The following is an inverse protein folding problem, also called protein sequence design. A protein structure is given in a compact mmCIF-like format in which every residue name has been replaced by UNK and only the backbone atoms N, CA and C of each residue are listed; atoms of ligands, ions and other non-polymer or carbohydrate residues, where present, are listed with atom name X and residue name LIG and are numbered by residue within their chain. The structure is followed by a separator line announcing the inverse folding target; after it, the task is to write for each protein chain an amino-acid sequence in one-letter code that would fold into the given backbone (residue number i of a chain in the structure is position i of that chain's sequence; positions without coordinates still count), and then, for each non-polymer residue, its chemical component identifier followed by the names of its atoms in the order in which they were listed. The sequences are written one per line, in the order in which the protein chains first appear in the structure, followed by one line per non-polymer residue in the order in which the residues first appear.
data_IF_468907069806
#
_entry.id   IF_468907069806
#
_cell.length_a   1.000
_cell.length_b   1.000
_cell.length_c   1.000
_cell.angle_alpha   90.00
_cell.angle_beta   90.00
_cell.angle_gamma   90.00
#
_symmetry.space_group_name_H-M   'P 1'
#
loop_
_entity.id
_entity.type
_entity.pdbx_description
1 polymer ?
#
# COMPACT_ATOMS: atom_id res chain seq x y z
N UNK A 1 7.22 16.37 -24.66
CA UNK A 1 6.41 16.11 -22.97
C UNK A 1 5.80 15.08 -22.83
N UNK A 2 6.10 13.95 -22.13
CA UNK A 2 5.89 12.29 -22.28
C UNK A 2 5.10 12.77 -20.95
N UNK A 3 3.61 12.09 -21.50
CA UNK A 3 3.04 11.90 -20.56
C UNK A 3 2.78 10.84 -19.20
N UNK A 4 3.16 11.44 -17.94
CA UNK A 4 2.67 10.50 -16.87
C UNK A 4 3.59 9.20 -16.86
N UNK A 5 4.70 9.16 -16.96
CA UNK A 5 5.77 7.92 -17.05
C UNK A 5 5.08 6.76 -16.26
N UNK A 6 4.69 6.57 -14.93
CA UNK A 6 4.66 5.75 -14.25
C UNK A 6 3.53 5.59 -13.10
N UNK A 7 2.19 5.80 -13.67
CA UNK A 7 0.82 4.95 -12.99
C UNK A 7 1.43 3.63 -11.94
N UNK A 8 2.91 3.39 -12.59
CA UNK A 8 3.27 1.73 -11.28
C UNK A 8 3.68 2.16 -9.62
N UNK A 9 4.33 3.53 -9.83
CA UNK A 9 4.37 3.92 -8.48
C UNK A 9 3.43 3.81 -7.64
N UNK A 10 2.53 4.53 -8.03
CA UNK A 10 1.08 4.55 -7.06
C UNK A 10 0.47 2.77 -6.49
N UNK A 11 0.78 2.48 -7.53
CA UNK A 11 0.25 0.66 -7.30
C UNK A 11 1.48 0.27 -6.49
N UNK A 12 2.70 0.20 -6.64
CA UNK A 12 3.82 -0.33 -5.98
C UNK A 12 3.49 -0.07 -4.30
N UNK A 13 3.40 1.45 -3.87
CA UNK A 13 3.62 1.42 -2.97
C UNK A 13 1.68 1.04 -2.07
N UNK A 14 0.95 0.93 -2.01
CA UNK A 14 -0.01 0.15 -1.70
C UNK A 14 0.19 -1.66 -1.99
N UNK A 15 0.62 -2.24 -3.18
CA UNK A 15 1.10 -3.25 -2.87
C UNK A 15 2.22 -3.59 -2.25
N UNK A 16 2.93 -2.60 -1.46
CA UNK A 16 4.31 -2.83 -0.67
C UNK A 16 3.50 -3.37 1.07
N UNK A 17 2.43 -2.46 0.95
CA UNK A 17 1.66 -2.58 2.30
C UNK A 17 1.15 -3.94 2.82
N UNK A 18 0.24 -4.17 1.53
CA UNK A 18 -0.66 -5.45 1.60
C UNK A 18 0.59 -6.48 2.00
N UNK A 19 1.45 -6.49 0.90
CA UNK A 19 2.41 -7.34 0.91
C UNK A 19 2.70 -7.61 2.49
N UNK A 20 3.46 -6.40 3.16
CA UNK A 20 3.48 -6.10 4.98
C UNK A 20 2.55 -7.37 5.91
N UNK A 21 0.89 -6.49 5.21
CA UNK A 21 -0.06 -7.42 6.08
C UNK A 21 -0.26 -8.57 6.19
N UNK A 22 0.20 -8.96 4.90
CA UNK A 22 0.44 -10.44 4.09
C UNK A 22 1.15 -11.66 5.12
N UNK A 23 2.60 -10.82 5.28
CA UNK A 23 3.63 -11.56 5.76
C UNK A 23 3.49 -11.33 7.57
N UNK A 24 2.61 -10.31 7.82
CA UNK A 24 2.92 -10.38 9.18
C UNK A 24 1.73 -11.36 9.40
N UNK A 25 0.74 -11.14 9.00
CA UNK A 25 -0.63 -12.19 9.36
C UNK A 25 -0.14 -13.56 8.86
N UNK A 26 0.36 -14.24 7.55
CA UNK A 26 0.96 -15.37 7.55
C UNK A 26 2.06 -15.99 8.67
N UNK A 27 3.58 -15.41 9.17
CA UNK A 27 4.34 -15.36 10.01
C UNK A 27 3.81 -15.17 11.37
N UNK A 28 2.22 -14.95 11.73
CA UNK A 28 1.99 -15.30 13.25
C UNK A 28 1.38 -16.70 13.48
N UNK A 29 1.46 -17.02 12.15
CA UNK A 29 0.93 -18.84 12.16
C UNK A 29 1.74 -20.04 12.66
N UNK A 30 3.18 -19.71 12.17
CA UNK A 30 4.20 -20.44 12.04
C UNK A 30 5.14 -20.02 13.67
N UNK A 31 4.93 -19.24 14.06
CA UNK A 31 5.62 -18.81 15.17
C UNK A 31 4.44 -18.72 16.64
N UNK A 32 3.29 -19.56 16.39
CA UNK A 32 1.91 -19.87 17.47
C UNK A 32 1.80 -18.51 17.79
N UNK A 33 1.53 -17.36 17.39
CA UNK A 33 1.03 -16.27 18.14
C UNK A 33 -0.09 -15.77 16.88
N UNK A 34 -1.30 -15.22 18.02
CA UNK A 34 -2.62 -14.82 17.15
C UNK A 34 -2.30 -14.02 15.96
N UNK A 35 -3.01 -14.23 15.38
CA UNK A 35 -3.15 -13.20 14.35
C UNK A 35 -4.05 -12.09 14.62
N UNK A 36 -3.19 -10.71 14.70
CA UNK A 36 -4.05 -10.15 15.23
C UNK A 36 -4.13 -8.70 13.84
N UNK A 37 -5.93 -9.28 13.27
CA UNK A 37 -6.35 -8.64 12.62
C UNK A 37 -7.30 -6.97 12.47
N UNK A 38 -6.48 -7.05 13.30
CA UNK A 38 -6.68 -5.34 13.54
C UNK A 38 -5.45 -4.61 12.95
N UNK A 39 -4.28 -4.87 13.48
CA UNK A 39 -3.19 -4.87 12.49
C UNK A 39 -3.18 -5.15 11.14
N UNK A 40 -3.35 -5.78 10.62
CA UNK A 40 -3.57 -6.30 9.32
C UNK A 40 -4.23 -5.31 8.50
N UNK A 41 -5.80 -5.71 9.10
CA UNK A 41 -6.86 -4.05 8.10
C UNK A 41 -6.50 -2.98 8.56
N UNK A 42 -5.60 -2.48 9.33
CA UNK A 42 -4.67 -0.88 9.68
C UNK A 42 -4.13 -1.09 8.38
N UNK A 43 -2.76 -1.99 8.09
CA UNK A 43 -1.79 -1.99 7.21
C UNK A 43 -2.72 -2.29 5.62
N UNK A 44 -3.64 -2.39 5.62
CA UNK A 44 -4.58 -3.06 4.27
C UNK A 44 -5.16 -1.43 4.14
N UNK A 45 -6.07 -0.60 5.40
CA UNK A 45 -6.44 0.83 5.05
C UNK A 45 -5.17 1.94 4.52
N UNK A 46 -3.93 2.01 5.31
CA UNK A 46 -2.95 2.58 5.45
C UNK A 46 -2.13 2.17 3.88
N UNK A 47 -2.26 1.18 3.15
CA UNK A 47 -1.86 0.45 1.73
C UNK A 47 -2.64 1.72 0.58
N UNK A 48 -4.46 1.54 1.15
CA UNK A 48 -5.07 2.26 0.39
C UNK A 48 -4.93 3.47 0.16
N UNK A 49 -4.77 4.52 1.30
CA UNK A 49 -4.40 5.89 1.89
C UNK A 49 -3.53 6.39 1.38
N UNK A 50 -2.21 5.70 0.88
CA UNK A 50 -1.09 5.52 0.57
C UNK A 50 -0.91 5.87 -0.74
N UNK A 51 -1.40 4.62 -1.51
CA UNK A 51 -2.03 4.92 -3.05
C UNK A 51 -2.96 6.02 -3.50
N UNK A 52 -3.70 6.52 -3.05
CA UNK A 52 -5.00 7.51 -3.08
C UNK A 52 -3.62 8.64 -3.23
N UNK A 53 -2.98 9.36 -1.64
CA UNK A 53 -2.35 10.44 -2.36
C UNK A 53 -0.98 10.10 -3.18
N UNK A 54 -0.73 8.96 -3.46
CA UNK A 54 0.40 9.04 -4.51
C UNK A 54 -0.07 9.38 -5.69
N UNK A 55 -1.56 8.98 -6.27
CA UNK A 55 -2.27 9.54 -7.09
C UNK A 55 -2.48 10.85 -7.23
N UNK A 56 -3.07 11.56 -6.26
CA UNK A 56 -3.24 12.19 -5.60
C UNK A 56 -2.17 13.74 -6.15
N UNK A 57 -0.66 13.32 -6.04
CA UNK A 57 0.04 14.11 -5.96
C UNK A 57 0.84 14.02 -7.73
N UNK A 58 0.10 12.84 -8.30
CA UNK A 58 0.52 12.70 -9.32
C UNK A 58 -0.19 13.69 -10.52
N UNK A 59 -1.92 13.71 -10.25
CA UNK A 59 -2.53 14.25 -10.57
C UNK A 59 -2.70 15.84 -10.70
N UNK A 60 -2.05 15.97 -9.75
CA UNK A 60 -1.96 17.35 -9.21
C UNK A 60 -0.43 18.40 -9.96
N UNK A 61 0.35 17.46 -10.15
CA UNK A 61 1.65 18.11 -10.50
C UNK A 61 1.70 17.58 -12.04
N UNK A 62 0.93 17.62 -12.43
CA UNK A 62 0.35 17.33 -14.01
C UNK A 62 -0.44 18.59 -14.65
N UNK A 63 -0.12 20.12 -14.27
CA UNK A 63 -1.16 20.85 -14.34
C UNK A 63 0.23 21.67 -14.15
N UNK A 64 1.08 22.39 -13.93
CA UNK A 64 2.28 23.07 -14.23
C UNK A 64 3.08 22.72 -15.41
#
# INVERSE_FOLDING_TARGET
MHPVRHPRNVVIIGLAFIVVGALYALGAVPLGYHIEWAGVTMLGALGVAMSLMAYVLIAGSSGD
#
